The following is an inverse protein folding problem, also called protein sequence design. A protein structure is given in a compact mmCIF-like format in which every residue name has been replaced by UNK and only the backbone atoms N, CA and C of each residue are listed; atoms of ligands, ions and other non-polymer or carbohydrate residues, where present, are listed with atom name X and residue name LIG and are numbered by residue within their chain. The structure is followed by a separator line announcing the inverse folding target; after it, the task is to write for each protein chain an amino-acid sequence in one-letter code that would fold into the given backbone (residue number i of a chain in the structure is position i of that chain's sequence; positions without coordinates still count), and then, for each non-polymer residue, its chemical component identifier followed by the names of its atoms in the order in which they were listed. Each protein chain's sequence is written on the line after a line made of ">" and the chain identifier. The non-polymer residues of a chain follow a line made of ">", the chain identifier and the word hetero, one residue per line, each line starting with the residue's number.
data_IF_252900578583
#
_entry.id   IF_252900578583
#
_cell.length_a   1.000
_cell.length_b   1.000
_cell.length_c   1.000
_cell.angle_alpha   90.00
_cell.angle_beta   90.00
_cell.angle_gamma   90.00
#
_symmetry.space_group_name_H-M   'P 1'
#
loop_
_entity.id
_entity.type
_entity.pdbx_description
1 polymer ?
#
# COMPACT_ATOMS: atom_id res chain seq x y z
N UNK A 1 -6.70 17.08 -14.70
CA UNK A 1 -6.14 15.78 -15.25
C UNK A 1 -4.85 15.81 -15.26
N UNK A 2 -4.27 14.96 -14.75
CA UNK A 2 -3.07 14.26 -14.77
C UNK A 2 -2.76 13.29 -15.40
N UNK A 3 -1.62 13.20 -16.63
CA UNK A 3 -1.47 11.75 -16.64
C UNK A 3 -0.01 11.60 -15.88
N UNK A 4 -0.36 10.44 -15.74
CA UNK A 4 0.89 9.46 -14.85
C UNK A 4 1.37 8.30 -15.73
N UNK A 5 2.86 7.92 -15.76
CA UNK A 5 3.31 7.17 -16.34
C UNK A 5 2.86 5.90 -15.83
N UNK A 6 2.62 4.95 -16.45
CA UNK A 6 2.32 3.68 -16.40
C UNK A 6 3.47 2.68 -16.35
N UNK A 7 3.46 1.96 -15.97
CA UNK A 7 5.09 1.32 -16.15
C UNK A 7 4.14 -0.68 -16.53
N UNK A 8 4.09 -0.98 -17.12
CA UNK A 8 4.49 -2.55 -17.60
C UNK A 8 5.16 -3.08 -17.05
N UNK A 9 4.60 -4.54 -16.66
CA UNK A 9 5.43 -5.46 -15.73
C UNK A 9 7.18 -5.96 -16.93
N UNK A 10 6.74 -5.51 -18.02
CA UNK A 10 8.33 -5.48 -19.25
C UNK A 10 9.25 -3.72 -19.23
N UNK A 11 8.48 -2.99 -18.65
CA UNK A 11 8.93 -2.20 -18.63
C UNK A 11 8.35 -0.57 -19.13
N UNK A 12 7.64 -0.87 -20.29
CA UNK A 12 6.78 -0.15 -21.34
C UNK A 12 6.27 1.17 -20.45
N UNK A 13 6.04 2.19 -20.81
CA UNK A 13 5.25 3.32 -20.31
C UNK A 13 4.41 3.66 -21.02
N UNK A 14 3.13 3.90 -20.37
CA UNK A 14 1.58 4.50 -21.02
C UNK A 14 1.62 5.21 -20.22
N UNK A 15 0.95 6.44 -21.27
CA UNK A 15 0.47 7.24 -20.62
C UNK A 15 -0.98 7.05 -19.90
N UNK A 16 -1.78 6.94 -19.16
CA UNK A 16 -3.13 6.93 -18.52
C UNK A 16 -3.56 8.48 -17.50
N UNK A 17 -4.51 8.41 -17.69
CA UNK A 17 -5.45 9.74 -17.34
C UNK A 17 -5.92 8.97 -15.67
N UNK A 18 -5.28 9.43 -14.66
CA UNK A 18 -5.92 9.38 -13.17
C UNK A 18 -7.37 10.09 -13.19
N UNK A 19 -8.01 9.41 -12.39
CA UNK A 19 -9.06 10.39 -11.63
C UNK A 19 -8.95 11.70 -10.92
N UNK A 20 -9.07 12.71 -11.34
CA UNK A 20 -8.76 13.88 -9.93
C UNK A 20 -9.20 13.75 -9.00
N UNK A 21 -10.75 13.56 -8.80
CA UNK A 21 -11.36 13.46 -8.01
C UNK A 21 -11.10 12.54 -6.71
N UNK A 22 -10.63 11.33 -7.74
CA UNK A 22 -10.53 9.86 -6.87
C UNK A 22 -9.12 10.59 -5.86
N UNK A 23 -8.26 11.51 -6.79
CA UNK A 23 -7.12 11.66 -5.74
C UNK A 23 -6.98 12.31 -5.21
N UNK A 24 -7.80 13.68 -5.67
CA UNK A 24 -7.81 14.78 -4.04
C UNK A 24 -9.10 14.16 -3.18
N UNK A 25 -9.51 13.30 -2.92
CA UNK A 25 -10.76 12.67 -1.81
C UNK A 25 -9.35 11.71 -1.39
N UNK A 26 -8.70 11.37 -1.99
CA UNK A 26 -7.64 10.42 -0.97
C UNK A 26 -6.46 10.88 -0.46
N UNK A 27 -6.23 12.21 -0.48
CA UNK A 27 -5.39 13.26 -0.46
C UNK A 27 -5.95 13.90 1.06
N UNK A 28 -7.02 14.57 0.45
CA UNK A 28 -7.71 15.50 1.58
C UNK A 28 -8.09 14.71 2.68
N UNK A 29 -8.61 12.81 2.39
CA UNK A 29 -8.69 11.79 3.47
C UNK A 29 -7.17 11.92 4.51
N UNK A 30 -6.17 11.40 3.72
CA UNK A 30 -4.83 11.46 4.17
C UNK A 30 -4.48 12.31 5.23
N UNK A 31 -4.80 13.74 4.63
CA UNK A 31 -4.53 14.58 5.29
C UNK A 31 -4.98 14.90 6.51
N UNK A 32 -6.09 14.59 7.06
CA UNK A 32 -7.10 14.58 7.96
C UNK A 32 -6.71 13.61 8.75
N UNK A 33 -6.29 11.96 8.40
CA UNK A 33 -5.96 11.40 9.24
C UNK A 33 -4.10 11.89 9.50
N UNK A 34 -3.42 11.94 9.52
CA UNK A 34 -2.51 13.07 9.72
C UNK A 34 -1.19 12.18 9.05
N UNK A 35 -1.71 10.87 9.16
CA UNK A 35 -0.30 9.53 8.74
C UNK A 35 -0.59 9.43 7.17
N UNK A 36 0.67 8.88 6.72
CA UNK A 36 0.51 7.82 5.63
C UNK A 36 -0.75 6.91 5.31
N UNK A 37 -1.36 7.00 4.28
CA UNK A 37 -2.67 6.03 4.39
C UNK A 37 -2.71 5.18 2.96
N UNK A 38 -3.07 3.89 3.15
CA UNK A 38 -3.33 2.82 2.11
C UNK A 38 -4.85 3.04 1.81
N UNK A 39 -5.26 2.63 0.47
CA UNK A 39 -6.72 2.32 0.36
C UNK A 39 -7.03 1.29 -0.84
N UNK A 40 -7.97 0.56 -0.90
CA UNK A 40 -8.17 -0.40 -2.07
C UNK A 40 -9.46 0.32 -2.91
N UNK A 41 -9.06 0.15 -4.23
CA UNK A 41 -9.77 0.59 -4.75
C UNK A 41 -10.41 0.02 -6.21
N UNK A 42 -10.75 0.00 -7.07
CA UNK A 42 -11.11 -0.65 -8.33
C UNK A 42 -10.22 0.22 -9.19
N UNK A 43 -9.25 -0.30 -10.29
CA UNK A 43 -8.99 0.19 -11.41
C UNK A 43 -9.59 0.89 -12.20
N UNK A 44 -11.25 0.36 -12.27
CA UNK A 44 -11.58 1.67 -12.61
C UNK A 44 -12.01 2.80 -12.21
N UNK A 45 -12.01 3.00 -10.65
CA UNK A 45 -12.23 4.52 -10.12
C UNK A 45 -11.01 5.07 -10.23
N UNK A 46 -10.10 4.74 -10.19
CA UNK A 46 -8.47 5.15 -10.09
C UNK A 46 -8.55 6.04 -11.85
N UNK A 47 -8.92 5.15 -12.63
CA UNK A 47 -8.76 5.77 -14.17
C UNK A 47 -9.64 6.15 -14.48
N UNK A 48 -9.30 7.73 -15.35
CA UNK A 48 -10.43 8.59 -15.26
C UNK A 48 -10.82 8.09 -16.94
N UNK A 49 -10.95 6.74 -17.30
CA UNK A 49 -11.15 6.29 -18.71
C UNK A 49 -11.94 5.07 -18.41
N UNK A 50 -12.97 4.89 -19.60
CA UNK A 50 -13.77 3.47 -19.10
C UNK A 50 -12.88 2.45 -19.57
N UNK A 51 -12.33 1.79 -18.42
CA UNK A 51 -11.50 0.69 -17.98
C UNK A 51 -12.71 0.15 -17.61
N UNK A 52 -13.30 -1.11 -18.35
CA UNK A 52 -13.89 -1.92 -17.75
C UNK A 52 -13.39 -3.12 -17.13
N UNK A 53 -13.17 -3.23 -15.88
CA UNK A 53 -11.98 -4.06 -15.04
C UNK A 53 -12.78 -3.99 -13.32
N UNK A 54 -12.46 -4.99 -13.10
CA UNK A 54 -12.99 -5.58 -11.60
C UNK A 54 -11.53 -5.70 -10.60
N UNK A 55 -10.35 -5.24 -11.64
CA UNK A 55 -9.03 -5.37 -11.04
C UNK A 55 -9.41 -4.32 -9.55
N UNK A 56 -8.90 -4.56 -8.64
CA UNK A 56 -8.56 -3.79 -7.89
C UNK A 56 -7.06 -3.36 -7.74
N UNK A 57 -7.01 -2.33 -7.05
CA UNK A 57 -5.62 -1.67 -6.66
C UNK A 57 -5.51 -1.32 -5.42
N UNK A 58 -4.08 -1.23 -4.80
CA UNK A 58 -3.64 -0.71 -3.81
C UNK A 58 -3.11 0.56 -3.96
N UNK A 59 -3.94 2.12 -3.33
CA UNK A 59 -3.52 3.02 -3.39
C UNK A 59 -2.38 3.40 -2.25
N UNK A 60 -1.08 4.09 -2.54
CA UNK A 60 -0.32 4.24 -1.34
C UNK A 60 -0.24 6.11 -1.36
N UNK A 61 -1.08 6.74 -0.56
CA UNK A 61 -0.87 8.65 -0.51
C UNK A 61 0.07 8.70 0.65
N UNK A 62 1.20 9.65 -0.10
CA UNK A 62 2.59 9.43 0.98
C UNK A 62 2.48 11.45 0.60
N UNK A 63 1.59 11.90 1.52
CA UNK A 63 1.60 13.60 1.25
C UNK A 63 2.87 14.46 1.26
N UNK A 64 3.29 13.86 2.02
CA UNK A 64 4.74 14.35 2.33
C UNK A 64 6.56 13.81 1.94
N UNK A 65 6.35 13.55 0.97
CA UNK A 65 7.02 12.53 0.60
C UNK A 65 7.32 12.76 -1.06
N UNK A 66 8.47 13.14 -1.23
CA UNK A 66 8.98 13.27 -3.00
C UNK A 66 8.90 11.98 -3.32
N UNK A 67 8.90 11.89 -4.72
CA UNK A 67 8.89 10.66 -5.48
C UNK A 67 10.19 10.18 -5.57
N UNK A 68 11.23 11.12 -6.16
CA UNK A 68 12.65 10.94 -5.86
C UNK A 68 13.15 10.31 -4.26
N UNK A 69 12.43 10.52 -3.49
CA UNK A 69 12.64 9.68 -1.95
C UNK A 69 13.22 8.09 -1.71
N UNK A 70 12.11 7.75 -3.43
CA UNK A 70 12.19 6.22 -2.67
C UNK A 70 11.73 5.74 -4.15
N UNK A 71 12.91 4.54 -3.97
CA UNK A 71 13.02 4.17 -5.42
C UNK A 71 12.01 2.45 -5.75
N UNK A 72 11.36 3.13 -7.09
CA UNK A 72 10.24 2.27 -7.53
C UNK A 72 10.80 1.51 -8.56
N UNK A 73 11.84 1.34 -8.56
CA UNK A 73 12.56 0.31 -9.42
C UNK A 73 13.01 -1.12 -9.29
N UNK A 74 12.46 -1.24 -7.57
CA UNK A 74 12.45 -2.46 -7.48
C UNK A 74 11.28 -3.14 -7.17
N UNK A 75 11.17 -4.18 -8.02
CA UNK A 75 9.65 -4.71 -7.93
C UNK A 75 9.33 -5.79 -7.05
N UNK A 76 10.66 -5.91 -6.11
CA UNK A 76 10.17 -7.13 -5.31
C UNK A 76 9.37 -7.16 -3.99
N UNK A 77 8.57 -7.56 -3.55
CA UNK A 77 8.08 -7.76 -2.28
C UNK A 77 8.45 -8.50 -1.49
N UNK A 78 8.59 -7.67 -0.31
CA UNK A 78 9.37 -8.59 0.90
C UNK A 78 8.08 -8.55 2.08
N UNK A 79 7.96 -9.59 3.17
CA UNK A 79 7.69 -9.60 4.30
C UNK A 79 7.63 -9.41 5.60
N UNK A 80 7.77 -8.47 6.28
CA UNK A 80 7.79 -8.33 7.79
C UNK A 80 6.68 -8.07 9.27
N UNK A 81 6.83 -8.79 9.89
CA UNK A 81 5.96 -8.29 11.49
C UNK A 81 6.78 -7.37 11.72
N UNK A 82 5.60 -6.14 12.00
CA UNK A 82 6.06 -4.64 12.36
C UNK A 82 5.07 -4.53 14.00
N UNK A 83 5.46 -3.49 14.63
CA UNK A 83 4.99 -3.41 15.64
C UNK A 83 3.59 -1.82 15.59
N UNK A 84 2.76 -2.13 15.81
CA UNK A 84 2.09 -1.07 15.50
C UNK A 84 2.57 0.54 16.62
N UNK A 85 2.31 1.86 16.69
CA UNK A 85 2.33 2.52 18.01
C UNK A 85 1.60 2.37 18.96
N UNK A 86 0.83 1.31 19.09
CA UNK A 86 -0.21 1.19 19.91
C UNK A 86 0.52 -0.61 20.80
N UNK A 87 1.74 -0.84 20.08
CA UNK A 87 2.02 -2.20 20.04
C UNK A 87 1.82 -3.13 20.06
N UNK A 88 0.82 -3.22 19.60
CA UNK A 88 0.13 -4.31 18.85
C UNK A 88 0.61 -5.14 17.20
N UNK A 89 1.43 -6.31 17.17
CA UNK A 89 1.95 -6.83 15.89
C UNK A 89 0.60 -6.43 14.71
N UNK A 90 1.74 -6.35 13.38
CA UNK A 90 1.25 -6.41 12.23
C UNK A 90 2.35 -7.00 11.24
N UNK A 91 1.54 -7.62 10.43
CA UNK A 91 1.98 -8.01 9.40
C UNK A 91 2.24 -7.03 7.97
N UNK A 92 3.67 -6.74 7.63
CA UNK A 92 3.75 -6.06 6.27
C UNK A 92 4.13 -6.44 5.06
N UNK A 93 3.90 -5.90 4.13
CA UNK A 93 4.26 -5.82 2.85
C UNK A 93 5.30 -4.63 2.54
N UNK A 94 6.26 -5.22 2.41
CA UNK A 94 7.52 -4.07 1.98
C UNK A 94 7.96 -3.44 0.72
N UNK A 95 7.89 -2.80 0.39
CA UNK A 95 8.23 -2.35 -1.18
C UNK A 95 9.57 -1.44 -0.97
N UNK A 96 9.88 -0.90 -2.28
CA UNK A 96 10.51 0.28 -2.61
C UNK A 96 11.80 -0.32 -1.71
N UNK A 97 12.74 -1.47 -2.42
CA UNK A 97 13.52 -1.88 -0.92
C UNK A 97 13.52 -1.51 0.37
N UNK A 98 12.48 -2.40 0.84
CA UNK A 98 11.95 -2.35 2.03
C UNK A 98 11.66 -0.89 3.05
N UNK A 99 11.70 0.52 2.16
CA UNK A 99 11.73 1.39 2.43
C UNK A 99 10.37 2.10 3.05
N UNK A 100 8.98 1.21 2.48
CA UNK A 100 7.59 1.58 2.21
C UNK A 100 6.58 -0.13 3.02
N UNK A 101 6.40 0.58 4.45
CA UNK A 101 5.71 -0.58 4.64
C UNK A 101 4.38 -0.79 4.82
N UNK A 102 3.94 -1.36 4.54
CA UNK A 102 1.74 -1.72 4.47
C UNK A 102 1.70 -2.94 4.84
N UNK A 103 0.53 -2.22 5.83
CA UNK A 103 -0.58 -3.52 6.03
C UNK A 103 -0.80 -4.91 5.34
N UNK A 104 -0.65 -5.85 5.47
CA UNK A 104 -0.79 -7.19 4.70
C UNK A 104 -2.35 -7.12 4.22
N UNK A 105 -2.93 -6.36 5.60
CA UNK A 105 -4.78 -6.57 5.23
C UNK A 105 -4.95 -6.00 4.31
N UNK A 106 -4.31 -5.15 4.05
CA UNK A 106 -4.70 -3.44 2.26
C UNK A 106 -4.30 -4.51 0.98
N UNK A 107 -3.37 -5.55 1.12
CA UNK A 107 -3.12 -6.65 0.22
C UNK A 107 -3.98 -7.56 0.04
N UNK A 108 -4.42 -8.04 0.80
CA UNK A 108 -5.79 -9.14 0.68
C UNK A 108 -7.06 -9.00 0.14
N UNK A 109 -7.16 -7.51 0.65
CA UNK A 109 -8.04 -6.52 -0.01
C UNK A 109 -7.83 -6.37 -1.19
N UNK A 110 -7.30 -6.28 -1.97
CA UNK A 110 -6.52 -5.86 -3.67
C UNK A 110 -6.41 -7.03 -4.14
N UNK A 111 -6.59 -8.27 -3.18
CA UNK A 111 -6.79 -9.73 -4.39
C UNK A 111 -6.08 -9.76 -5.17
N UNK A 112 -4.38 -9.72 -5.07
CA UNK A 112 -3.55 -9.36 -6.33
C UNK A 112 -3.48 -11.14 -6.71
N UNK A 113 -3.66 -11.76 -6.06
CA UNK A 113 -3.56 -13.54 -6.83
C UNK A 113 -4.52 -13.29 -7.97
N UNK A 114 -5.09 -13.49 -7.93
CA UNK A 114 -6.60 -13.24 -9.03
C UNK A 114 -5.91 -12.63 -10.53
N UNK A 115 -5.04 -11.98 -10.63
CA UNK A 115 -4.47 -10.81 -11.92
C UNK A 115 -3.28 -11.63 -11.92
N UNK A 116 -2.79 -12.52 -10.91
CA UNK A 116 -1.19 -12.35 -10.64
C UNK A 116 -0.28 -11.46 -10.63
N UNK A 117 -0.53 -10.21 -10.44
CA UNK A 117 0.17 -9.39 -10.15
C UNK A 117 -0.59 -8.23 -8.64
N UNK A 118 -0.03 -7.07 -8.03
CA UNK A 118 -0.27 -6.26 -7.04
C UNK A 118 0.02 -5.00 -7.93
N UNK A 119 -1.21 -4.36 -8.23
CA UNK A 119 -1.32 -3.30 -9.09
C UNK A 119 -0.70 -1.90 -8.04
N UNK A 120 0.17 -1.24 -7.64
CA UNK A 120 -0.05 0.06 -6.65
C UNK A 120 0.42 1.19 -7.73
N UNK A 121 -1.27 2.23 -7.00
CA UNK A 121 -0.99 3.52 -7.21
C UNK A 121 -0.57 4.09 -6.59
N UNK A 122 1.07 5.27 -6.70
CA UNK A 122 1.56 5.75 -5.35
C UNK A 122 1.30 7.20 -5.66
N UNK A 123 0.87 7.66 -4.76
CA UNK A 123 0.74 9.19 -4.49
C UNK A 123 1.31 10.14 -3.84
N UNK A 124 2.37 10.69 -4.10
CA UNK A 124 3.26 11.47 -3.57
C UNK A 124 3.10 12.96 -3.57
N UNK A 125 3.83 13.95 -2.79
CA UNK A 125 3.59 15.04 -2.91
C UNK A 125 4.09 16.17 -4.43
N UNK A 126 4.76 15.27 -5.25
CA UNK A 126 5.25 15.85 -6.30
C UNK A 126 4.48 14.84 -7.69
N UNK A 127 4.39 13.84 -7.16
CA UNK A 127 3.49 13.36 -8.71
C UNK A 127 2.79 11.75 -8.36
N UNK A 128 2.29 11.33 -9.56
CA UNK A 128 1.54 10.11 -9.24
C UNK A 128 2.33 9.24 -10.24
N UNK A 129 2.44 7.95 -9.53
CA UNK A 129 2.85 7.23 -10.38
C UNK A 129 2.09 5.50 -10.28
N UNK A 130 1.71 5.06 -11.14
CA UNK A 130 1.35 3.32 -11.10
C UNK A 130 2.38 2.34 -11.33
N UNK A 131 2.46 1.29 -10.65
CA UNK A 131 3.49 0.32 -10.63
C UNK A 131 2.74 -1.12 -10.75
N UNK A 132 3.44 -2.11 -11.35
CA UNK A 132 2.97 -3.66 -10.90
C UNK A 132 4.11 -4.28 -10.22
N UNK A 133 3.78 -4.80 -9.28
CA UNK A 133 4.56 -5.51 -8.75
C UNK A 133 3.75 -7.26 -9.21
N UNK A 134 5.07 -8.41 -8.97
CA UNK A 134 4.70 -9.92 -9.27
C UNK A 134 4.07 -10.23 -7.98
N UNK A 135 3.07 -11.28 -8.53
CA UNK A 135 2.18 -11.76 -7.17
C UNK A 135 2.01 -13.05 -7.46
N UNK A 136 2.52 -13.77 -6.65
CA UNK A 136 2.39 -15.66 -6.96
C UNK A 136 2.47 -16.09 -5.78
N UNK A 137 1.98 -17.31 -5.67
CA UNK A 137 1.89 -18.27 -5.03
C UNK A 137 2.97 -18.20 -3.37
N UNK A 138 4.16 -18.07 -3.85
CA UNK A 138 5.04 -17.96 -3.11
C UNK A 138 5.00 -16.80 -2.09
N UNK A 139 4.75 -15.74 -3.04
CA UNK A 139 4.26 -13.99 -1.99
C UNK A 139 3.18 -14.46 -1.15
N UNK A 140 2.41 -14.96 -1.92
CA UNK A 140 1.04 -15.39 -1.20
C UNK A 140 1.52 -16.12 0.07
N UNK A 141 2.04 -16.86 0.21
CA UNK A 141 2.38 -18.03 0.90
C UNK A 141 3.30 -17.09 2.14
N UNK A 142 4.11 -16.93 1.93
CA UNK A 142 5.45 -15.67 2.46
C UNK A 142 4.18 -14.82 3.43
N UNK A 143 3.53 -13.76 2.86
CA UNK A 143 2.32 -13.12 3.64
C UNK A 143 1.82 -13.56 4.34
N UNK A 144 1.30 -14.79 4.42
CA UNK A 144 0.28 -15.72 5.09
C UNK A 144 1.11 -16.59 6.61
N UNK A 145 2.24 -16.33 6.31
CA UNK A 145 3.21 -17.13 7.24
C UNK A 145 3.91 -15.83 7.94
N UNK A 146 3.92 -14.06 7.64
CA UNK A 146 4.04 -13.15 8.24
C UNK A 146 2.80 -13.12 8.89
N UNK A 147 1.40 -13.13 8.21
CA UNK A 147 0.04 -12.34 9.09
C UNK A 147 0.01 -13.62 10.02
N UNK A 148 0.43 -15.37 9.86
CA UNK A 148 0.04 -16.19 10.90
C UNK A 148 1.07 -15.61 12.62
N UNK A 149 2.49 -15.53 12.22
CA UNK A 149 3.04 -15.05 13.36
C UNK A 149 2.56 -14.02 13.51
N UNK A 150 2.30 -12.46 13.17
CA UNK A 150 1.52 -11.05 14.06
C UNK A 150 0.14 -11.50 14.89
N UNK A 151 -0.54 -12.76 14.28
CA UNK A 151 -1.90 -13.13 14.78
C UNK A 151 -1.33 -13.68 16.34
N UNK A 152 -0.02 -14.73 15.73
CA UNK A 152 -0.05 -15.79 17.70
C UNK A 152 0.70 -14.21 18.20
N UNK A 153 1.20 -13.67 18.06
CA UNK A 153 1.80 -12.87 18.81
C UNK A 153 0.79 -11.44 19.75
N UNK A 154 -0.42 -11.85 19.44
CA UNK A 154 -1.30 -10.47 19.52
C UNK A 154 -1.72 -10.43 21.16
N UNK A 155 -1.77 -11.92 21.85
CA UNK A 155 -2.27 -12.12 22.91
C UNK A 155 -0.66 -11.43 24.36
N UNK A 156 0.61 -11.63 23.30
CA UNK A 156 1.27 -11.22 23.88
C UNK A 156 1.87 -9.61 24.25
N UNK A 157 1.16 -8.69 23.92
CA UNK A 157 0.49 -7.60 24.14
C UNK A 157 -0.17 -7.16 25.08
N UNK A 158 -0.75 -7.88 25.66
CA UNK A 158 -1.73 -7.65 27.36
C UNK A 158 -0.94 -7.32 28.57
N UNK A 159 0.42 -8.29 27.79
CA UNK A 159 1.43 -8.15 29.49
C UNK A 159 2.35 -7.37 29.46
N UNK A 160 2.24 -6.54 28.20
CA UNK A 160 3.61 -5.84 27.96
C UNK A 160 3.37 -4.25 27.66
N UNK A 161 2.24 -3.90 27.80
CA UNK A 161 1.64 -2.57 27.70
C UNK A 161 2.21 -1.28 29.15
N UNK A 162 2.77 -2.07 30.40
CA UNK A 162 3.61 -2.13 31.78
C UNK A 162 4.76 -2.00 31.51
N UNK A 163 5.77 -1.84 30.51
CA UNK A 163 7.20 -1.72 30.10
C UNK A 163 7.18 -0.97 28.79
N UNK A 164 7.97 0.31 29.07
CA UNK A 164 8.23 1.20 27.89
C UNK A 164 9.48 0.52 27.34
N UNK A 165 8.90 -0.06 26.76
CA UNK A 165 9.13 -1.11 25.16
C UNK A 165 9.73 0.21 24.18
N UNK A 166 10.90 0.74 24.36
CA UNK A 166 12.05 1.49 23.10
C UNK A 166 11.47 0.38 22.46
N UNK A 167 10.37 0.61 21.27
CA UNK A 167 10.28 0.06 19.94
C UNK A 167 11.38 0.48 18.79
N UNK A 168 12.75 0.11 18.76
CA UNK A 168 13.32 -0.01 17.76
C UNK A 168 12.82 0.52 16.57
N UNK A 169 12.00 1.78 16.43
CA UNK A 169 10.84 2.14 14.93
C UNK A 169 12.48 1.55 13.92
N UNK A 170 12.39 0.95 13.08
CA UNK A 170 13.87 0.88 12.43
C UNK A 170 13.19 2.41 11.76
N UNK A 171 14.74 2.86 12.12
CA UNK A 171 14.93 4.46 11.38
C UNK A 171 14.73 4.63 10.27
N UNK A 172 13.71 4.69 9.20
CA UNK A 172 13.61 5.06 7.73
C UNK A 172 12.89 4.51 7.20
N UNK A 173 12.20 3.41 7.80
CA UNK A 173 10.69 2.81 7.20
C UNK A 173 9.86 3.69 7.21
N UNK A 174 8.95 3.80 6.06
CA UNK A 174 7.77 4.48 6.22
C UNK A 174 6.42 3.52 6.41
N UNK A 175 5.88 3.79 7.68
CA UNK A 175 4.91 2.62 8.08
C UNK A 175 3.31 3.50 7.24
N UNK A 176 2.91 2.47 6.48
CA UNK A 176 1.61 2.58 6.03
C UNK A 176 0.05 1.57 6.28
N UNK A 177 -0.18 1.60 7.74
CA UNK A 177 -0.57 0.91 8.07
C UNK A 177 -1.90 1.25 8.49
N UNK A 178 -2.58 2.08 8.51
CA UNK A 178 -3.93 2.79 7.61
C UNK A 178 -4.61 2.32 6.54
N UNK A 179 -5.79 1.45 6.19
CA UNK A 179 -6.32 0.64 5.00
C UNK A 179 -7.83 1.20 5.05
N UNK A 180 -7.84 1.82 4.05
CA UNK A 180 -9.50 2.15 3.51
C UNK A 180 -10.32 1.46 2.57
N UNK A 181 -11.17 0.74 2.69
CA UNK A 181 -11.94 0.04 1.47
C UNK A 181 -12.63 1.56 0.53
N UNK A 182 -11.66 1.93 -1.09
CA UNK A 182 -12.49 3.38 -1.32
C UNK A 182 -14.36 2.37 -2.11
N UNK A 183 -15.36 3.04 -1.35
CA UNK A 183 -16.48 2.48 -2.01
C UNK A 183 -17.05 3.82 -2.71
N UNK A 184 -17.21 3.64 -3.71
CA UNK A 184 -17.88 4.70 -5.25
C UNK A 184 -19.41 4.97 -4.54
N UNK A 185 -19.68 6.04 -3.79
CA UNK A 185 -20.74 6.23 -3.32
C UNK A 185 -22.11 6.54 -4.80
N UNK A 186 -22.51 5.62 -5.09
CA UNK A 186 -23.84 5.88 -6.39
C UNK A 186 -24.21 6.83 -6.23
N UNK A 187 -23.69 7.98 -7.13
CA UNK A 187 -24.61 9.12 -7.54
C UNK A 187 -25.46 8.84 -8.55
#
# INVERSE_FOLDING_TARGET
>A
MQDIEFHTLDGDALLLTVNAEFVESVRQHTLGEGTPTSYVATVSDVLGQMVETDERCLVLVLPGLASEAIDLSVAHINEQVRVTPKGSPVACALFANNQVAVNAHALNEAQPMISGRLTVLWVFKDRITMRHYPYDDDTERRLWLVSSVADGHRHETDYRAEANIDVDADAGVIEVLSCFTFIETAG
#
